data_IF_370483424558
#
_entry.id   IF_370483424558
#
_cell.length_a   1.000
_cell.length_b   1.000
_cell.length_c   1.000
_cell.angle_alpha   90.00
_cell.angle_beta   90.00
_cell.angle_gamma   90.00
#
_symmetry.space_group_name_H-M   'P 1'
#
loop_
_entity.id
_entity.type
_entity.pdbx_description
1 polymer ?
#
# COMPACT_ATOMS: atom_id res chain seq x y z
N UNK A 1 19.21 14.37 7.06
CA UNK A 1 18.59 13.81 8.47
C UNK A 1 17.50 14.61 8.17
N UNK A 2 17.29 15.64 8.86
CA UNK A 2 16.01 16.25 9.40
C UNK A 2 15.09 16.18 8.03
N UNK A 3 15.02 16.71 7.13
CA UNK A 3 14.44 16.49 5.73
C UNK A 3 13.16 15.10 5.73
N UNK A 4 14.36 13.97 5.89
CA UNK A 4 13.48 12.45 5.55
C UNK A 4 12.45 12.36 6.56
N UNK A 5 13.00 12.61 8.08
CA UNK A 5 11.90 12.23 8.85
C UNK A 5 10.38 13.47 8.66
N UNK A 6 10.94 14.44 8.34
CA UNK A 6 9.34 15.31 7.78
C UNK A 6 8.88 14.55 6.25
N UNK A 7 9.38 13.89 5.43
CA UNK A 7 8.88 13.45 4.02
C UNK A 7 8.66 11.98 4.85
N UNK A 8 8.73 10.88 5.46
CA UNK A 8 7.83 10.09 6.09
C UNK A 8 7.00 10.68 7.48
N UNK A 9 7.00 11.23 7.74
CA UNK A 9 5.86 11.88 8.71
C UNK A 9 4.82 12.68 7.63
N UNK A 10 5.23 13.33 6.79
CA UNK A 10 4.12 13.82 5.62
C UNK A 10 3.75 12.35 4.74
N UNK A 11 4.33 11.55 4.27
CA UNK A 11 3.49 10.66 3.95
C UNK A 11 2.51 10.10 5.14
N UNK A 12 2.91 10.07 6.21
CA UNK A 12 2.21 9.08 7.46
C UNK A 12 0.73 10.02 7.74
N UNK A 13 1.34 11.21 7.77
CA UNK A 13 0.33 12.35 7.91
C UNK A 13 -0.55 12.37 6.72
N UNK A 14 -0.72 12.38 5.70
CA UNK A 14 -1.46 12.56 4.64
C UNK A 14 -1.67 11.18 4.28
N UNK A 15 -1.68 10.41 4.19
CA UNK A 15 -2.14 8.91 4.31
C UNK A 15 -3.07 9.05 5.39
N UNK A 16 -2.60 9.05 6.69
CA UNK A 16 -3.92 8.91 7.52
C UNK A 16 -5.07 9.98 7.39
N UNK A 17 -4.96 11.28 7.05
CA UNK A 17 -6.07 12.47 6.33
C UNK A 17 -6.58 11.48 5.69
N UNK A 18 -5.64 11.27 4.52
CA UNK A 18 -7.10 10.53 3.05
C UNK A 18 -7.77 9.18 3.81
N UNK A 19 -7.06 8.18 5.11
CA UNK A 19 -8.12 7.09 5.69
C UNK A 19 -9.19 7.61 6.27
N UNK A 20 -9.12 8.71 6.74
CA UNK A 20 -10.32 9.28 7.61
C UNK A 20 -11.27 10.42 6.63
N UNK A 21 -10.89 11.12 5.87
CA UNK A 21 -11.81 11.71 4.82
C UNK A 21 -11.77 11.34 4.17
N UNK A 22 -11.74 10.23 2.99
CA UNK A 22 -11.66 9.71 1.77
C UNK A 22 -12.60 8.44 1.97
N UNK A 23 -11.92 7.36 3.04
CA UNK A 23 -12.74 5.95 3.06
C UNK A 23 -13.99 5.46 3.03
N UNK A 24 -14.90 6.62 3.57
CA UNK A 24 -16.23 6.72 3.50
C UNK A 24 -16.87 6.87 2.07
N UNK A 25 -15.97 7.54 1.38
CA UNK A 25 -16.39 7.84 -0.34
C UNK A 25 -16.28 6.34 -1.06
N UNK A 26 -15.46 5.76 -0.88
CA UNK A 26 -14.79 4.51 -1.60
C UNK A 26 -15.55 3.42 -0.75
N UNK A 27 -16.47 3.18 0.43
CA UNK A 27 -16.67 2.28 1.03
C UNK A 27 -18.36 1.98 -0.36
N UNK A 28 -18.68 2.68 -0.29
CA UNK A 28 -19.99 2.43 -1.41
C UNK A 28 -19.52 1.59 -2.63
N UNK A 29 -18.58 2.26 -3.43
CA UNK A 29 -17.95 1.48 -4.78
C UNK A 29 -17.68 0.11 -4.53
N UNK A 30 -16.73 -0.34 -3.10
CA UNK A 30 -16.11 -1.10 -2.74
C UNK A 30 -17.31 -2.21 -2.75
N UNK A 31 -18.37 -1.87 -1.83
CA UNK A 31 -19.37 -2.93 -1.19
C UNK A 31 -20.20 -3.16 -2.48
N UNK A 32 -20.45 -2.31 -3.41
CA UNK A 32 -21.29 -2.58 -4.60
C UNK A 32 -20.64 -3.63 -5.35
N UNK A 33 -19.16 -3.94 -5.67
CA UNK A 33 -18.36 -4.79 -6.26
C UNK A 33 -18.66 -6.17 -5.53
N UNK A 34 -18.77 -6.13 -4.22
CA UNK A 34 -18.60 -7.59 -3.47
C UNK A 34 -19.77 -7.81 -3.37
N UNK A 35 -21.10 -7.01 -3.60
CA UNK A 35 -22.05 -7.34 -3.57
C UNK A 35 -22.44 -8.08 -5.23
N UNK A 36 -21.48 -7.87 -6.25
CA UNK A 36 -21.52 -8.71 -7.32
C UNK A 36 -21.68 -7.76 -8.69
N UNK A 37 -22.26 -7.03 -8.41
CA UNK A 37 -21.93 -5.15 -9.15
C UNK A 37 -20.67 -4.96 -9.61
N UNK A 38 -20.76 -4.91 -10.87
CA UNK A 38 -19.43 -4.15 -11.57
C UNK A 38 -19.37 -2.41 -11.22
N UNK A 39 -18.09 -2.42 -10.92
CA UNK A 39 -17.63 -0.59 -11.06
C UNK A 39 -17.03 -0.61 -11.42
N UNK A 40 -17.19 -0.26 -12.68
CA UNK A 40 -16.08 0.57 -13.62
C UNK A 40 -15.18 1.74 -12.98
N UNK A 41 -15.75 2.41 -12.80
CA UNK A 41 -14.94 3.99 -12.30
C UNK A 41 -14.31 2.96 -10.87
N UNK A 42 -14.44 2.24 -10.43
CA UNK A 42 -13.65 1.84 -8.98
C UNK A 42 -12.57 0.96 -9.73
N UNK A 43 -12.84 0.27 -10.81
CA UNK A 43 -11.58 -0.54 -11.86
C UNK A 43 -10.82 0.08 -12.27
N UNK A 44 -11.29 1.16 -13.18
CA UNK A 44 -10.36 1.84 -13.52
C UNK A 44 -9.26 2.98 -12.80
N UNK A 45 -9.76 3.46 -11.55
CA UNK A 45 -8.85 3.85 -10.43
C UNK A 45 -7.79 2.71 -10.09
N UNK A 46 -8.23 1.56 -9.57
CA UNK A 46 -7.30 0.78 -9.15
C UNK A 46 -6.55 0.16 -10.42
N UNK A 47 -7.07 0.54 -11.59
CA UNK A 47 -5.65 0.04 -12.75
C UNK A 47 -4.75 1.43 -12.99
N UNK A 48 -5.19 2.44 -12.50
CA UNK A 48 -4.45 3.61 -12.72
C UNK A 48 -3.67 3.77 -11.69
N UNK A 49 -4.02 3.17 -10.70
CA UNK A 49 -2.80 3.17 -9.53
C UNK A 49 -1.87 1.98 -9.85
N UNK A 50 -2.15 0.86 -10.17
CA UNK A 50 -1.35 -0.30 -10.43
C UNK A 50 -0.19 0.84 -11.66
N UNK A 51 -0.66 1.28 -12.32
CA UNK A 51 -0.16 1.84 -13.76
C UNK A 51 1.09 3.35 -13.05
N UNK A 52 0.26 3.90 -12.15
CA UNK A 52 1.40 4.78 -10.88
C UNK A 52 2.27 4.06 -10.47
N UNK A 53 2.01 3.18 -9.47
CA UNK A 53 2.76 2.53 -9.04
C UNK A 53 3.78 1.83 -9.90
N UNK A 54 3.64 1.42 -11.23
CA UNK A 54 4.72 0.82 -11.80
C UNK A 54 5.94 1.73 -12.33
N UNK A 55 5.77 3.40 -12.48
CA UNK A 55 6.40 4.45 -12.85
C UNK A 55 7.16 4.81 -10.88
N UNK A 56 6.00 5.06 -10.43
CA UNK A 56 6.62 5.98 -8.76
C UNK A 56 7.06 5.01 -8.09
N UNK A 57 7.41 4.09 -8.28
CA UNK A 57 8.00 2.69 -7.16
C UNK A 57 9.23 2.88 -7.07
N UNK A 58 9.72 2.20 -9.16
CA UNK A 58 10.94 2.38 -9.24
C UNK A 58 11.85 3.75 -9.06
N UNK A 59 11.22 4.37 -9.32
CA UNK A 59 11.84 6.03 -9.56
C UNK A 59 12.10 6.42 -8.16
N UNK A 60 11.17 5.94 -7.20
CA UNK A 60 11.54 6.22 -5.81
C UNK A 60 12.18 5.63 -4.92
N UNK A 61 12.23 4.17 -5.16
CA UNK A 61 13.49 2.98 -4.81
C UNK A 61 14.60 3.49 -5.43
N UNK A 62 14.74 3.65 -6.58
CA UNK A 62 16.22 4.17 -7.24
C UNK A 62 16.71 5.54 -6.45
N UNK A 63 16.30 6.27 -5.67
CA UNK A 63 16.79 7.74 -5.11
C UNK A 63 17.04 7.10 -3.82
N UNK A 64 16.25 6.12 -3.27
CA UNK A 64 16.75 5.50 -1.85
C UNK A 64 18.11 4.37 -2.13
N UNK A 65 17.96 3.87 -3.08
CA UNK A 65 19.51 2.73 -3.42
C UNK A 65 20.44 3.56 -3.52
N UNK A 66 20.64 4.59 -4.31
CA UNK A 66 21.96 5.34 -4.85
C UNK A 66 22.37 5.18 -3.57
N UNK A 67 21.49 5.73 -2.42
CA UNK A 67 22.35 6.33 -1.18
C UNK A 67 22.56 5.11 -0.30
N UNK A 68 22.47 3.77 -0.68
CA UNK A 68 22.52 2.36 0.17
C UNK A 68 22.99 1.45 -0.29
N UNK A 69 24.48 1.20 0.47
CA UNK A 69 24.94 -0.39 -0.26
C UNK A 69 24.05 -1.50 0.19
N UNK A 70 23.85 -2.08 -0.79
CA UNK A 70 22.47 -2.50 -0.87
C UNK A 70 22.80 -4.18 0.13
N UNK A 71 21.73 -4.51 1.08
CA UNK A 71 21.41 -5.86 1.53
C UNK A 71 20.20 -6.73 0.67
N UNK A 72 20.51 -7.46 -0.28
CA UNK A 72 19.69 -7.97 -1.08
C UNK A 72 18.42 -9.29 -0.67
N UNK A 73 18.72 -9.67 0.97
CA UNK A 73 17.38 -10.13 1.76
C UNK A 73 16.60 -9.13 1.62
N UNK A 74 16.50 -8.15 2.26
CA UNK A 74 15.79 -7.42 2.71
C UNK A 74 15.08 -6.82 1.56
N UNK A 75 15.55 -6.42 0.55
CA UNK A 75 15.12 -5.84 -1.00
C UNK A 75 13.89 -7.07 -1.24
N UNK A 76 14.10 -8.23 -1.28
CA UNK A 76 13.63 -9.64 -1.69
C UNK A 76 12.20 -9.64 -0.80
N UNK A 77 12.57 -9.87 0.75
CA UNK A 77 11.23 -9.73 1.67
C UNK A 77 9.53 -8.83 1.07
N UNK A 78 10.15 -7.27 1.39
CA UNK A 78 9.82 -6.51 1.04
C UNK A 78 9.11 -6.13 -1.10
N UNK A 79 9.84 -6.73 -1.47
CA UNK A 79 9.30 -7.54 -3.06
C UNK A 79 7.92 -8.58 -3.00
N UNK A 80 8.51 -9.76 -2.13
CA UNK A 80 7.31 -10.63 -1.73
C UNK A 80 5.80 -9.94 -1.22
N UNK A 81 6.13 -9.07 -0.06
CA UNK A 81 4.92 -8.99 0.64
C UNK A 81 4.45 -7.69 -0.74
N UNK A 82 4.72 -6.82 -1.42
CA UNK A 82 4.70 -6.29 -2.37
C UNK A 82 3.57 -6.71 -3.25
N UNK A 83 4.35 -7.84 -3.89
CA UNK A 83 4.03 -9.04 -5.10
C UNK A 83 2.49 -9.09 -4.07
N UNK A 84 2.18 -9.44 -3.24
CA UNK A 84 0.80 -9.88 -2.05
C UNK A 84 0.06 -8.75 -2.61
N UNK A 85 0.11 -7.76 -2.34
CA UNK A 85 -0.51 -6.78 -2.01
C UNK A 85 -0.91 -6.07 -3.87
N UNK A 86 -0.38 -6.42 -4.82
CA UNK A 86 -0.35 -6.61 -6.06
C UNK A 86 -1.33 -7.33 -6.69
N UNK A 87 -1.28 -8.53 -6.33
CA UNK A 87 -2.04 -9.49 -6.41
C UNK A 87 -3.48 -9.47 -6.16
N UNK A 88 -3.63 -8.72 -4.49
CA UNK A 88 -4.77 -8.98 -4.12
C UNK A 88 -5.63 -7.93 -4.59
N UNK A 89 -4.76 -6.82 -5.08
CA UNK A 89 -5.63 -5.70 -5.52
C UNK A 89 -5.95 -6.28 -7.31
N UNK A 90 -5.25 -6.89 -7.82
CA UNK A 90 -5.52 -7.03 -9.60
C UNK A 90 -6.70 -7.87 -9.20
N UNK A 91 -7.20 -9.13 -8.14
CA UNK A 91 -8.04 -9.20 -8.45
C UNK A 91 -9.37 -8.42 -7.92
N UNK A 92 -9.05 -8.04 -6.93
CA UNK A 92 -10.24 -7.02 -6.69
C UNK A 92 -10.40 -6.04 -8.18
N UNK A 93 -9.59 -6.04 -8.73
CA UNK A 93 -10.02 -5.45 -10.02
C UNK A 93 -10.58 -6.21 -11.30
N UNK A 94 -10.18 -7.32 -11.41
CA UNK A 94 -10.97 -8.35 -12.21
C UNK A 94 -12.78 -8.32 -11.79
N UNK A 95 -12.79 -8.41 -9.91
CA UNK A 95 -14.30 -8.37 -9.66
C UNK A 95 -14.99 -7.10 -9.88
N UNK A 96 -14.29 -5.90 -9.77
CA UNK A 96 -15.12 -5.01 -10.36
C UNK A 96 -15.27 -4.84 -11.47
N UNK A 97 -14.63 -5.42 -12.64
CA UNK A 97 -14.90 -5.67 -13.62
C UNK A 97 -15.79 -6.73 -13.99
N UNK A 98 -16.26 -7.36 -13.21
CA UNK A 98 -17.59 -8.19 -13.58
C UNK A 98 -17.22 -9.92 -13.60
N UNK A 99 -15.41 -10.16 -13.81
CA UNK A 99 -15.27 -11.17 -14.33
C UNK A 99 -15.04 -12.41 -12.43
N UNK A 100 -15.81 -13.20 -12.67
CA UNK A 100 -15.91 -14.33 -12.00
C UNK A 100 -14.83 -15.19 -11.74
N UNK A 101 -14.14 -15.26 -10.85
CA UNK A 101 -12.92 -15.91 -10.42
C UNK A 101 -13.13 -17.64 -10.74
N UNK A 102 -14.37 -17.60 -10.05
CA UNK A 102 -14.64 -19.20 -10.38
C UNK A 102 -15.28 -19.52 -11.95
N UNK A 103 -15.62 -18.50 -12.84
CA UNK A 103 -16.24 -19.54 -14.29
C UNK A 103 -14.97 -18.36 -15.09
N UNK A 104 -14.35 -17.73 -14.44
CA UNK A 104 -13.39 -17.63 -15.51
C UNK A 104 -11.75 -17.49 -15.85
N UNK A 105 -11.70 -18.71 -14.69
CA UNK A 105 -10.64 -19.14 -14.41
C UNK A 105 -8.75 -18.68 -14.87
N UNK A 106 -8.67 -18.99 -16.56
CA UNK A 106 -8.23 -19.22 -17.56
C UNK A 106 -7.70 -17.19 -17.72
N UNK A 107 -8.80 -16.47 -17.84
CA UNK A 107 -8.93 -14.66 -17.46
C UNK A 107 -7.65 -14.16 -16.28
N UNK A 108 -8.35 -15.06 -15.14
CA UNK A 108 -7.68 -14.77 -13.88
C UNK A 108 -6.23 -15.07 -14.10
N UNK A 109 -5.72 -16.14 -14.12
CA UNK A 109 -4.79 -16.62 -14.17
C UNK A 109 -3.97 -15.94 -15.05
N UNK A 110 -4.32 -15.82 -16.46
CA UNK A 110 -3.66 -14.87 -17.39
C UNK A 110 -3.19 -13.44 -17.29
N UNK A 111 -4.41 -12.22 -16.29
CA UNK A 111 -3.89 -11.20 -15.61
C UNK A 111 -3.64 -11.81 -14.56
N UNK A 112 -3.50 -12.87 -13.69
CA UNK A 112 -2.32 -12.56 -12.41
C UNK A 112 -0.96 -12.90 -12.97
N UNK A 113 -0.95 -13.85 -14.10
CA UNK A 113 0.75 -13.70 -14.04
C UNK A 113 1.47 -12.77 -14.50
N UNK A 114 1.15 -11.64 -15.46
CA UNK A 114 1.43 -10.41 -15.52
C UNK A 114 1.97 -9.23 -14.47
N UNK A 115 0.89 -9.51 -13.07
CA UNK A 115 1.21 -8.52 -12.08
C UNK A 115 2.14 -9.32 -11.82
N UNK A 116 2.15 -10.43 -11.34
CA UNK A 116 3.64 -11.10 -10.26
C UNK A 116 4.75 -10.92 -11.82
N UNK A 117 5.00 -10.95 -12.41
CA UNK A 117 5.97 -10.15 -13.75
C UNK A 117 6.37 -8.85 -13.44
N UNK A 118 5.33 -7.79 -13.62
CA UNK A 118 5.37 -6.67 -13.19
C UNK A 118 5.98 -6.21 -11.78
N UNK A 119 5.77 -7.07 -11.20
CA UNK A 119 6.37 -6.62 -9.33
C UNK A 119 8.12 -7.36 -9.78
N UNK A 120 8.92 -8.23 -10.38
CA UNK A 120 9.51 -8.64 -10.97
C UNK A 120 10.32 -7.36 -11.73
N UNK A 121 9.97 -6.71 -12.50
CA UNK A 121 10.29 -5.91 -13.55
C UNK A 121 10.49 -4.49 -12.50
N UNK A 122 9.51 -4.08 -11.38
CA UNK A 122 9.83 -3.47 -10.77
C UNK A 122 11.12 -3.49 -9.89
N UNK A 123 11.21 -4.56 -9.21
CA UNK A 123 12.93 -4.67 -8.71
C UNK A 123 13.71 -4.44 -9.18
N UNK A 124 14.25 -4.99 -11.06
CA UNK A 124 14.75 -4.86 -11.77
C UNK A 124 15.13 -3.53 -12.14
N UNK A 125 14.18 -2.42 -12.38
CA UNK A 125 14.02 -1.35 -12.15
C UNK A 125 14.43 -0.41 -11.23
N UNK A 126 14.46 -1.14 -9.80
CA UNK A 126 14.57 -0.52 -8.66
C UNK A 126 16.19 -0.30 -8.38
N UNK A 127 16.93 -1.10 -9.15
CA UNK A 127 18.68 -1.85 -8.66
C UNK A 127 19.38 -1.02 -9.64
N UNK A 128 18.69 -0.12 -10.30
CA UNK A 128 19.49 0.85 -11.08
C UNK A 128 19.94 2.17 -10.37
N UNK A 129 21.14 2.35 -10.45
CA UNK A 129 21.80 3.80 -10.03
C UNK A 129 21.20 5.22 -10.51
N UNK A 130 21.04 5.82 -9.86
CA UNK A 130 20.14 7.42 -9.44
C UNK A 130 20.91 8.02 -9.80
N UNK A 131 20.80 9.09 -10.50
CA UNK A 131 21.31 10.64 -11.27
C UNK A 131 21.54 11.55 -9.79
N UNK A 132 22.01 11.88 -9.55
CA UNK A 132 21.79 12.90 -7.85
C UNK A 132 20.59 14.10 -8.22
N UNK A 133 20.81 14.70 -9.55
CA UNK A 133 20.22 16.08 -9.83
C UNK A 133 18.60 16.08 -9.85
N UNK A 134 18.01 14.47 -9.78
CA UNK A 134 16.69 14.03 -9.72
C UNK A 134 16.32 14.50 -8.34
N UNK A 135 16.80 14.79 -7.16
CA UNK A 135 16.05 14.78 -5.74
C UNK A 135 14.64 16.07 -6.14
N UNK A 136 14.46 16.60 -6.86
CA UNK A 136 13.66 17.88 -6.94
C UNK A 136 12.24 17.11 -6.85
N UNK A 137 11.97 15.80 -7.36
CA UNK A 137 11.08 14.98 -7.87
C UNK A 137 10.76 14.51 -6.52
N UNK A 138 11.08 14.01 -5.45
CA UNK A 138 10.81 13.44 -4.35
C UNK A 138 9.44 13.70 -3.73
N UNK A 139 8.73 15.15 -3.33
CA UNK A 139 7.66 15.30 -3.18
C UNK A 139 6.64 14.45 -3.85
N UNK A 140 6.89 14.72 -5.26
CA UNK A 140 6.10 14.45 -6.29
C UNK A 140 5.43 12.87 -6.40
N UNK A 141 7.03 11.91 -6.44
CA UNK A 141 6.62 10.90 -6.08
C UNK A 141 5.94 10.53 -4.77
N UNK A 142 6.47 10.66 -3.91
CA UNK A 142 5.80 10.70 -2.12
C UNK A 142 4.20 11.08 -2.43
N UNK A 143 4.00 12.25 -3.11
CA UNK A 143 2.42 12.30 -2.88
C UNK A 143 1.62 11.15 -4.03
N UNK A 144 2.07 11.44 -5.12
CA UNK A 144 1.98 9.91 -6.02
C UNK A 144 1.66 8.73 -5.26
N UNK A 145 2.55 8.26 -4.45
CA UNK A 145 3.02 7.04 -3.69
C UNK A 145 1.67 7.43 -2.73
N UNK A 146 1.61 8.11 -1.87
CA UNK A 146 0.88 7.94 -0.74
C UNK A 146 -1.15 7.78 -1.71
N UNK A 147 -1.20 8.37 -2.25
CA UNK A 147 -2.82 7.92 -3.26
C UNK A 147 -2.74 6.80 -3.61
N UNK A 148 -1.66 6.21 -4.23
CA UNK A 148 -1.45 4.93 -4.58
C UNK A 148 -1.89 3.94 -2.97
N UNK A 149 -1.25 4.17 -2.08
CA UNK A 149 -1.01 3.55 -1.09
C UNK A 149 -2.63 3.69 -0.42
N UNK A 150 -3.28 4.93 -0.29
CA UNK A 150 -4.33 5.04 0.23
C UNK A 150 -5.52 4.11 -0.33
N UNK A 151 -5.95 4.20 -1.83
CA UNK A 151 -6.61 3.70 -2.45
C UNK A 151 -6.56 2.33 -2.45
N UNK A 152 -5.07 1.56 -2.11
CA UNK A 152 -4.98 0.23 -1.93
C UNK A 152 -5.34 -0.05 -0.72
N UNK A 153 -4.79 0.53 0.09
CA UNK A 153 -5.40 0.17 1.53
C UNK A 153 -6.84 0.46 1.59
N UNK A 154 -7.35 1.03 1.42
CA UNK A 154 -8.96 1.52 1.66
C UNK A 154 -9.70 -0.01 0.81
N UNK A 155 -9.19 0.17 -0.25
CA UNK A 155 -9.90 -1.49 -1.22
C UNK A 155 -9.93 -2.52 -0.75
N UNK A 156 -8.40 -3.26 -0.04
CA UNK A 156 -8.11 -3.88 0.60
C UNK A 156 -9.28 -4.31 2.01
N UNK A 157 -9.14 -2.95 2.57
CA UNK A 157 -9.53 -3.16 3.77
C UNK A 157 -10.98 -3.58 3.79
N UNK A 158 -11.45 -2.73 3.09
CA UNK A 158 -13.23 -2.78 2.72
C UNK A 158 -13.53 -3.76 2.43
N UNK A 159 -12.71 -4.52 1.73
CA UNK A 159 -12.69 -6.23 0.78
C UNK A 159 -13.08 -7.15 1.78
N UNK A 160 -11.48 -7.11 3.00
CA UNK A 160 -11.65 -7.68 4.27
C UNK A 160 -12.73 -7.61 5.53
N UNK A 161 -13.07 -6.23 5.79
CA UNK A 161 -13.66 -5.76 6.98
C UNK A 161 -15.00 -6.05 7.26
N UNK A 162 -15.86 -5.96 5.71
CA UNK A 162 -17.25 -6.03 5.60
C UNK A 162 -18.22 -5.21 6.71
N UNK A 163 -19.40 -5.75 6.42
CA UNK A 163 -20.49 -4.95 7.64
C UNK A 163 -20.24 -5.81 9.05
N UNK A 164 -18.85 -5.88 9.49
CA UNK A 164 -19.11 -6.59 10.55
C UNK A 164 -18.42 -5.72 12.13
N UNK A 165 -18.74 -4.62 11.81
CA UNK A 165 -18.83 -3.56 12.63
C UNK A 165 -19.73 -3.48 13.77
N UNK A 166 -19.39 -3.87 15.18
CA UNK A 166 -20.15 -4.02 16.19
C UNK A 166 -21.02 -5.57 16.11
N UNK A 167 -20.30 -6.37 16.20
CA UNK A 167 -20.91 -8.04 16.06
C UNK A 167 -19.78 -8.78 16.76
N UNK A 168 -19.20 -8.28 17.18
CA UNK A 168 -18.30 -8.78 17.99
C UNK A 168 -18.10 -8.52 19.59
N UNK A 169 -18.14 -9.35 20.32
CA UNK A 169 -17.67 -9.04 22.02
C UNK A 169 -17.04 -9.50 22.52
N UNK A 170 -16.21 -9.11 23.84
CA UNK A 170 -15.51 -9.73 24.51
C UNK A 170 -14.01 -10.37 23.63
N UNK A 171 -13.83 -12.11 23.90
CA UNK A 171 -12.81 -12.25 23.40
C UNK A 171 -12.74 -12.24 21.68
N UNK A 172 -13.80 -12.15 20.74
CA UNK A 172 -13.62 -12.32 19.86
C UNK A 172 -13.04 -10.83 18.99
N UNK A 173 -13.18 -9.96 19.80
CA UNK A 173 -13.07 -8.68 19.43
C UNK A 173 -11.30 -8.64 19.90
N UNK A 174 -11.05 -8.91 20.95
CA UNK A 174 -9.37 -8.98 20.99
C UNK A 174 -8.37 -10.11 19.87
N UNK A 175 -9.39 -11.26 19.53
CA UNK A 175 -8.94 -11.49 17.96
C UNK A 175 -9.03 -11.09 16.72
N UNK A 176 -10.39 -10.05 16.37
CA UNK A 176 -10.10 -9.48 15.51
C UNK A 176 -9.15 -8.50 15.54
N UNK A 177 -8.72 -7.63 16.34
CA UNK A 177 -8.20 -6.34 16.83
C UNK A 177 -6.51 -6.76 16.31
N UNK A 178 -6.51 -8.00 16.43
CA UNK A 178 -4.99 -8.58 16.36
C UNK A 178 -5.14 -9.27 14.80
N UNK A 179 -6.13 -9.88 13.98
CA UNK A 179 -6.02 -9.73 12.48
C UNK A 179 -5.86 -8.45 12.18
N UNK A 180 -7.11 -7.57 12.30
CA UNK A 180 -7.05 -6.16 11.81
C UNK A 180 -5.21 -5.62 11.95
N UNK A 181 -4.91 -5.99 13.04
CA UNK A 181 -3.39 -5.50 13.24
C UNK A 181 -2.00 -6.06 12.42
N UNK A 182 -2.67 -7.18 12.10
CA UNK A 182 -1.84 -7.56 11.14
C UNK A 182 -1.79 -7.46 9.62
N UNK A 183 -3.28 -7.81 9.71
CA UNK A 183 -3.23 -7.22 7.87
C UNK A 183 -2.96 -5.97 7.62
N UNK A 184 -3.35 -4.65 8.54
CA UNK A 184 -2.76 -3.05 8.74
C UNK A 184 -1.22 -3.72 8.36
N UNK A 185 -0.25 -4.14 9.24
CA UNK A 185 0.78 -4.34 9.13
C UNK A 185 1.71 -5.54 7.72
N UNK A 186 0.62 -6.57 6.93
CA UNK A 186 0.95 -7.23 5.78
C UNK A 186 0.80 -6.53 4.39
N UNK A 187 -0.38 -5.05 4.77
CA UNK A 187 -0.61 -4.51 3.53
C UNK A 187 0.22 -3.05 3.60
N UNK A 188 0.24 -2.75 4.51
CA UNK A 188 0.49 -0.86 4.92
C UNK A 188 2.41 -1.03 5.22
N UNK A 189 2.89 -2.03 5.26
CA UNK A 189 4.40 -1.98 5.27
C UNK A 189 4.89 -2.26 3.89
N UNK A 190 4.65 -3.22 2.78
CA UNK A 190 5.09 -2.73 1.79
C UNK A 190 4.95 -1.39 0.85
N UNK A 191 4.08 -0.63 1.27
CA UNK A 191 3.32 0.98 0.70
C UNK A 191 4.63 1.75 1.08
N UNK A 192 5.29 1.00 2.13
CA UNK A 192 5.99 2.37 2.56
C UNK A 192 7.76 1.53 2.65
N UNK A 193 7.91 0.91 1.64
CA UNK A 193 9.00 0.41 1.08
C UNK A 193 10.06 1.40 0.98
N UNK A 194 10.19 2.43 0.34
CA UNK A 194 11.19 3.64 0.74
C UNK A 194 11.59 4.00 1.55
N UNK A 195 10.55 4.45 2.84
CA UNK A 195 10.87 5.03 3.88
C UNK A 195 11.75 3.90 4.90
N UNK A 196 11.32 2.71 4.94
CA UNK A 196 12.18 1.45 6.04
C UNK A 196 13.34 1.20 5.40
N UNK A 197 13.32 1.13 3.84
CA UNK A 197 14.89 1.28 3.36
C UNK A 197 15.72 2.49 4.01
N UNK A 198 15.41 3.55 3.93
CA UNK A 198 16.24 4.65 4.95
C UNK A 198 16.23 4.40 6.11
N UNK A 199 15.23 4.50 6.86
CA UNK A 199 15.12 3.81 8.41
C UNK A 199 16.42 2.66 9.17
N UNK A 200 16.00 2.09 7.85
CA UNK A 200 17.13 0.30 8.61
C UNK A 200 18.20 0.50 8.37
N UNK A 201 18.52 1.55 7.33
CA UNK A 201 20.85 1.89 7.13
C UNK A 201 20.82 3.07 8.06
N UNK A 202 19.67 3.39 9.19
CA UNK A 202 20.42 4.44 9.92
C UNK A 202 20.80 5.63 9.78
N UNK A 203 19.87 6.01 8.16
CA UNK A 203 20.07 7.27 7.61
C UNK A 203 19.04 8.18 8.64
N UNK A 204 18.73 8.19 9.49
CA UNK A 204 17.20 8.74 10.76
C UNK A 204 17.64 8.76 12.07
N UNK A 205 18.14 9.93 12.39
CA UNK A 205 18.43 9.72 14.17
C UNK A 205 17.44 9.85 15.23
N UNK A 206 17.74 9.43 16.01
CA UNK A 206 16.52 9.07 17.35
C UNK A 206 15.79 9.93 16.90
N UNK A 207 15.68 10.80 17.30
CA UNK A 207 14.85 12.12 16.85
C UNK A 207 13.62 11.82 15.69
N UNK A 208 14.40 11.58 14.87
CA UNK A 208 13.55 11.17 13.42
C UNK A 208 12.66 9.80 13.01
N UNK A 209 13.74 8.95 14.13
CA UNK A 209 12.97 7.54 14.40
C UNK A 209 11.61 7.57 14.92
N UNK A 210 11.67 8.26 16.57
CA UNK A 210 10.78 8.32 17.25
C UNK A 210 9.58 9.00 16.44
N UNK A 211 10.08 10.13 16.25
CA UNK A 211 8.57 10.56 14.77
C UNK A 211 8.24 9.84 13.92
N UNK A 212 9.09 9.01 13.38
CA UNK A 212 8.63 8.16 12.11
C UNK A 212 7.44 6.79 13.10
N UNK A 213 8.12 6.64 14.29
CA UNK A 213 7.29 5.58 15.14
C UNK A 213 5.45 5.82 15.35
N UNK A 214 5.60 7.61 15.81
CA UNK A 214 4.58 8.02 16.26
C UNK A 214 3.76 8.54 15.23
N UNK A 215 4.48 8.88 13.91
CA UNK A 215 3.40 8.75 12.82
C UNK A 215 3.17 7.33 12.31
N UNK A 216 3.73 6.42 12.38
CA UNK A 216 2.90 5.28 12.19
C UNK A 216 1.93 4.90 12.98
N UNK A 217 2.24 5.10 14.43
CA UNK A 217 1.30 4.92 14.99
C UNK A 217 -0.03 5.40 14.81
N UNK A 218 -0.09 6.69 14.74
CA UNK A 218 -1.07 7.68 14.12
C UNK A 218 -1.70 6.67 13.12
N UNK A 219 -1.46 6.65 11.98
CA UNK A 219 -1.82 6.08 10.96
C UNK A 219 -2.01 4.26 11.66
N UNK A 220 -1.66 3.58 12.23
CA UNK A 220 -2.47 2.35 12.50
C UNK A 220 -3.43 2.86 13.35
N UNK A 221 -3.63 4.02 14.09
CA UNK A 221 -4.64 3.80 14.82
C UNK A 221 -5.91 4.56 14.24
N UNK A 222 -5.38 5.55 12.83
CA UNK A 222 -6.45 6.06 11.76
C UNK A 222 -7.03 5.09 10.54
N UNK A 223 -6.33 3.93 10.63
CA UNK A 223 -6.60 2.22 10.06
C UNK A 223 -8.01 1.71 11.27
N UNK A 224 -7.25 1.29 12.20
CA UNK A 224 -8.27 0.96 13.26
C UNK A 224 -9.07 1.29 13.49
N UNK A 225 -9.52 2.58 13.36
CA UNK A 225 -10.98 3.43 13.97
C UNK A 225 -11.33 3.17 12.82
N UNK A 226 -11.74 2.89 11.70
CA UNK A 226 -12.19 2.43 10.18
C UNK A 226 -12.51 1.28 10.20
N UNK A 227 -11.98 0.47 11.26
CA UNK A 227 -12.47 -0.66 11.36
C UNK A 227 -13.56 -1.08 12.39
N UNK A 228 -13.53 -0.22 13.32
CA UNK A 228 -14.48 -0.16 14.33
C UNK A 228 -15.66 0.81 14.55
N UNK A 229 -15.61 1.94 13.35
CA UNK A 229 -16.24 2.78 13.64
C UNK A 229 -16.76 3.47 12.24
#
# INVERSE_FOLDING_TARGET
MLRFALHDAAFNLLFAAFVFLGTPVLNNAIQSVLDGNPDYILAGAMILAQILEFFLLPARMKIANSRLKEDAASAMLLLILHMLVGVVMAGLTLTALGVDPEADQYLFGGIMFPVVIKELIILVRSLGEYETNEEHRLPRLDIGLVLVSYLYWTVIWSSIGGDHSGRYQGGELAVQMVAAALIFFIFYTPLRIPYLVEDWHGLTGPRARLTSILTTFLVAVACLYQVFF
#
